data_IF_055322390171
#
_entry.id   IF_055322390171
#
_cell.length_a   1.000
_cell.length_b   1.000
_cell.length_c   1.000
_cell.angle_alpha   90.00
_cell.angle_beta   90.00
_cell.angle_gamma   90.00
#
_symmetry.space_group_name_H-M   'P 1'
#
loop_
_entity.id
_entity.type
_entity.pdbx_description
1 polymer ?
#
# COMPACT_ATOMS: atom_id res chain seq x y z
N UNK A 1 -6.00 -14.66 -14.14
CA UNK A 1 -7.10 -15.21 -13.33
C UNK A 1 -6.64 -14.30 -11.85
N UNK A 2 -7.46 -14.12 -10.85
CA UNK A 2 -7.26 -13.74 -9.75
C UNK A 2 -6.56 -14.71 -8.60
N UNK A 3 -5.39 -14.11 -8.31
CA UNK A 3 -4.77 -14.75 -7.13
C UNK A 3 -6.08 -15.65 -6.41
N UNK A 4 -7.13 -14.71 -6.06
CA UNK A 4 -8.32 -15.79 -4.98
C UNK A 4 -8.57 -16.78 -5.62
N UNK A 5 -8.82 -17.04 -6.63
CA UNK A 5 -9.35 -17.89 -7.93
C UNK A 5 -8.25 -19.20 -7.93
N UNK A 6 -6.97 -18.88 -7.86
CA UNK A 6 -6.31 -19.65 -7.83
C UNK A 6 -6.30 -20.50 -7.06
N UNK A 7 -6.22 -20.04 -5.37
CA UNK A 7 -6.18 -20.75 -4.41
C UNK A 7 -7.55 -21.66 -4.05
N UNK A 8 -8.99 -21.35 -4.28
CA UNK A 8 -10.19 -21.88 -4.38
C UNK A 8 -9.84 -22.99 -5.51
N UNK A 9 -9.54 -23.16 -6.84
CA UNK A 9 -8.93 -23.62 -7.83
C UNK A 9 -8.47 -24.37 -7.14
N UNK A 10 -7.15 -23.83 -6.48
CA UNK A 10 -6.33 -25.32 -6.07
C UNK A 10 -6.61 -26.52 -5.03
N UNK A 11 -7.48 -25.40 -4.42
CA UNK A 11 -8.20 -26.40 -2.98
C UNK A 11 -9.53 -27.21 -3.42
N UNK A 12 -9.91 -27.28 -4.52
CA UNK A 12 -10.58 -27.96 -5.14
C UNK A 12 -10.38 -28.94 -6.30
N UNK A 13 -9.06 -29.20 -6.25
CA UNK A 13 -8.30 -29.94 -7.35
C UNK A 13 -7.63 -31.13 -6.53
N UNK A 14 -8.05 -31.30 -5.14
CA UNK A 14 -7.60 -32.72 -4.39
C UNK A 14 -6.68 -32.55 -3.34
N UNK A 15 -6.07 -33.76 -2.42
CA UNK A 15 -5.14 -33.87 -1.60
C UNK A 15 -3.81 -32.56 -2.39
N UNK A 16 -3.24 -31.83 -1.37
CA UNK A 16 -2.36 -30.99 -1.83
C UNK A 16 -2.64 -29.93 -2.74
N UNK A 17 -3.60 -29.66 -3.63
CA UNK A 17 -3.89 -28.75 -4.43
C UNK A 17 -3.50 -27.15 -4.00
N UNK A 18 -4.20 -27.04 -2.93
CA UNK A 18 -4.07 -26.17 -2.04
C UNK A 18 -2.62 -25.75 -1.40
N UNK A 19 -1.90 -26.36 -0.72
CA UNK A 19 -0.50 -25.94 -0.87
C UNK A 19 0.32 -25.51 -1.79
N UNK A 20 0.32 -26.08 -3.42
CA UNK A 20 0.65 -26.14 -4.31
C UNK A 20 0.09 -24.28 -5.09
N UNK A 21 -1.06 -24.51 -4.94
CA UNK A 21 -1.46 -22.77 -5.40
C UNK A 21 -1.24 -22.03 -4.21
N UNK A 22 -0.89 -21.92 -3.01
CA UNK A 22 -0.31 -21.21 -1.92
C UNK A 22 1.32 -20.58 -2.32
N UNK A 23 1.78 -21.92 -2.95
CA UNK A 23 3.40 -21.59 -2.37
C UNK A 23 3.50 -21.00 -3.96
N UNK A 24 2.95 -21.43 -5.01
CA UNK A 24 3.33 -20.27 -6.52
C UNK A 24 2.49 -18.76 -5.83
N UNK A 25 1.32 -18.63 -5.52
CA UNK A 25 0.69 -17.27 -5.04
C UNK A 25 1.90 -16.21 -4.05
N UNK A 26 2.71 -17.32 -3.32
CA UNK A 26 3.66 -16.70 -2.52
C UNK A 26 4.77 -16.40 -3.26
N UNK A 27 5.54 -17.46 -3.80
CA UNK A 27 6.57 -17.23 -4.62
C UNK A 27 6.69 -16.38 -6.01
N UNK A 28 5.29 -16.17 -6.80
CA UNK A 28 5.19 -16.08 -8.26
C UNK A 28 4.73 -14.39 -7.80
N UNK A 29 3.41 -14.46 -7.34
CA UNK A 29 2.61 -13.34 -7.66
C UNK A 29 2.80 -12.15 -6.44
N UNK A 30 3.02 -12.69 -5.42
CA UNK A 30 3.38 -11.90 -4.19
C UNK A 30 4.95 -11.86 -4.03
N UNK A 31 5.81 -12.61 -4.10
CA UNK A 31 7.02 -12.78 -4.22
C UNK A 31 7.24 -12.20 -2.80
N UNK A 32 6.75 -12.83 -1.92
CA UNK A 32 7.31 -13.43 -0.31
C UNK A 32 7.40 -14.61 0.03
N UNK A 33 8.21 -14.48 1.30
CA UNK A 33 8.18 -15.48 2.19
C UNK A 33 7.61 -16.11 2.90
N UNK A 34 7.28 -16.89 3.22
CA UNK A 34 6.01 -17.75 4.30
C UNK A 34 6.00 -17.14 5.34
N UNK A 35 7.19 -16.27 6.26
CA UNK A 35 7.35 -15.93 7.23
C UNK A 35 6.70 -14.42 6.96
N UNK A 36 7.37 -13.66 6.51
CA UNK A 36 6.67 -12.49 5.41
C UNK A 36 5.57 -12.27 6.03
N UNK A 37 4.51 -13.06 4.49
CA UNK A 37 3.11 -13.32 4.77
C UNK A 37 2.40 -13.61 6.35
N UNK A 38 2.85 -14.39 6.90
CA UNK A 38 2.41 -14.58 8.38
C UNK A 38 2.67 -13.40 9.24
N UNK A 39 3.65 -12.52 8.78
CA UNK A 39 3.89 -11.38 9.40
C UNK A 39 3.04 -9.81 9.39
N UNK A 40 2.98 -10.10 8.12
CA UNK A 40 1.90 -9.04 7.85
C UNK A 40 0.71 -9.95 7.91
N UNK A 41 0.06 -10.42 7.72
CA UNK A 41 -1.38 -10.94 7.90
C UNK A 41 -1.44 -12.10 9.28
N UNK A 42 -0.78 -12.19 10.12
CA UNK A 42 -1.14 -12.16 11.38
C UNK A 42 -1.67 -13.82 11.46
N UNK A 43 -1.53 -14.53 10.25
CA UNK A 43 -1.12 -15.91 10.80
C UNK A 43 -0.51 -16.45 11.15
N UNK A 44 -0.84 -18.05 11.76
CA UNK A 44 -0.15 -18.65 12.54
C UNK A 44 1.16 -19.25 11.74
N UNK A 45 2.35 -19.17 11.88
CA UNK A 45 3.10 -19.50 11.07
C UNK A 45 3.71 -20.90 11.09
N UNK A 46 3.27 -21.50 11.92
CA UNK A 46 3.45 -23.41 12.74
C UNK A 46 2.69 -23.92 11.41
N UNK A 47 0.97 -23.54 11.26
CA UNK A 47 -0.23 -23.47 10.69
C UNK A 47 0.23 -23.61 9.15
N UNK A 48 0.64 -22.53 8.77
CA UNK A 48 0.74 -22.48 7.10
C UNK A 48 2.40 -23.36 6.98
N UNK A 49 3.37 -23.28 7.13
CA UNK A 49 4.79 -24.13 6.97
C UNK A 49 3.73 -25.20 6.86
N UNK A 50 3.11 -26.28 8.11
CA UNK A 50 2.68 -27.61 8.59
C UNK A 50 2.26 -27.84 6.74
N UNK A 51 1.21 -26.90 6.39
CA UNK A 51 0.23 -27.10 4.90
C UNK A 51 1.79 -26.99 3.70
N UNK A 52 2.17 -26.06 4.01
CA UNK A 52 3.03 -25.79 2.80
C UNK A 52 4.41 -27.45 2.66
N UNK A 53 4.08 -27.78 3.67
CA UNK A 53 5.09 -29.61 3.80
C UNK A 53 4.06 -30.20 3.61
N UNK A 54 2.79 -30.20 3.30
CA UNK A 54 2.05 -31.10 3.27
C UNK A 54 1.58 -31.98 4.45
N UNK A 55 2.15 -31.69 5.75
CA UNK A 55 1.47 -32.19 6.39
C UNK A 55 -0.07 -32.28 7.29
N UNK A 56 -0.12 -31.10 6.93
CA UNK A 56 -1.45 -30.89 7.03
C UNK A 56 -2.69 -30.22 6.32
N UNK A 57 -3.88 -30.91 5.77
CA UNK A 57 -4.51 -30.15 4.80
C UNK A 57 -4.95 -28.99 5.36
N UNK A 58 -5.53 -27.78 4.86
CA UNK A 58 -6.41 -26.96 5.33
C UNK A 58 -7.56 -27.15 5.90
N UNK A 59 -8.32 -26.90 6.84
CA UNK A 59 -9.70 -26.62 6.95
C UNK A 59 -10.36 -25.61 6.64
N UNK A 60 -11.36 -24.88 6.00
CA UNK A 60 -11.92 -24.68 5.14
C UNK A 60 -12.34 -23.08 5.97
N UNK A 61 -11.85 -22.90 7.31
CA UNK A 61 -11.75 -22.06 8.09
C UNK A 61 -10.57 -21.13 7.45
N UNK A 62 -9.30 -22.17 7.74
CA UNK A 62 -7.74 -21.53 7.33
C UNK A 62 -7.62 -20.99 5.71
N UNK A 63 -8.28 -21.58 4.73
CA UNK A 63 -8.61 -21.26 3.60
C UNK A 63 -9.27 -20.41 3.90
N UNK A 64 -10.36 -19.92 3.74
CA UNK A 64 -11.06 -18.29 4.59
C UNK A 64 -10.36 -17.35 4.81
N UNK A 65 -9.17 -17.64 5.77
CA UNK A 65 -8.56 -16.68 6.27
C UNK A 65 -7.16 -16.31 6.00
N UNK A 66 -6.76 -17.37 4.86
CA UNK A 66 -5.27 -17.62 3.73
C UNK A 66 -5.93 -16.21 2.73
N UNK A 67 -7.27 -16.40 1.97
CA UNK A 67 -7.84 -15.93 1.06
C UNK A 67 -8.22 -14.62 1.49
N UNK A 68 -8.59 -14.67 2.45
CA UNK A 68 -8.77 -12.64 3.50
C UNK A 68 -7.09 -12.25 3.03
N UNK A 69 -6.06 -12.42 3.86
CA UNK A 69 -5.10 -12.17 4.15
C UNK A 69 -4.47 -11.74 2.37
N UNK A 70 -4.54 -12.48 1.32
CA UNK A 70 -4.16 -12.69 -0.07
C UNK A 70 -4.41 -11.32 -0.44
N UNK A 71 -6.02 -10.98 -0.22
CA UNK A 71 -6.70 -10.02 -0.83
C UNK A 71 -6.62 -8.64 -0.17
N UNK A 72 -6.10 -8.54 1.26
CA UNK A 72 -5.71 -7.76 1.94
C UNK A 72 -4.39 -7.38 1.17
N UNK A 73 -3.51 -8.32 0.95
CA UNK A 73 -1.74 -8.12 0.53
C UNK A 73 -2.09 -7.48 -0.73
N UNK A 74 -2.87 -7.83 -1.79
CA UNK A 74 -3.15 -7.80 -3.08
C UNK A 74 -3.88 -6.21 -3.46
N UNK A 75 -5.28 -5.66 -2.57
CA UNK A 75 -5.33 -4.13 -2.34
C UNK A 75 -4.19 -3.66 -1.87
N UNK A 76 -3.18 -3.85 -1.45
CA UNK A 76 -2.22 -2.96 -0.75
C UNK A 76 -0.89 -4.10 -1.27
N UNK A 77 -0.65 -4.06 -2.01
CA UNK A 77 0.44 -4.73 -2.38
C UNK A 77 2.41 -3.61 -2.08
N UNK A 78 2.53 -3.92 -1.08
CA UNK A 78 3.69 -3.45 -0.34
C UNK A 78 3.71 -2.21 0.90
N UNK A 79 2.35 -1.98 1.07
CA UNK A 79 2.40 -0.65 1.31
C UNK A 79 2.31 -0.64 2.96
N UNK A 80 3.57 -0.46 3.43
CA UNK A 80 3.46 0.76 4.75
C UNK A 80 4.08 2.04 4.34
N UNK A 81 3.49 2.73 3.61
CA UNK A 81 4.00 3.77 3.24
C UNK A 81 2.69 4.82 2.94
N UNK A 82 2.89 6.09 3.05
CA UNK A 82 1.79 7.17 2.78
C UNK A 82 2.58 7.71 1.27
N UNK A 83 1.94 8.14 0.25
CA UNK A 83 2.38 8.57 -0.91
C UNK A 83 1.94 10.05 -0.47
N UNK A 84 3.40 11.00 -1.00
CA UNK A 84 3.42 12.42 -0.97
C UNK A 84 3.25 12.83 -2.16
N UNK A 85 2.15 13.53 -2.86
CA UNK A 85 2.11 14.35 -3.97
C UNK A 85 2.27 15.61 -4.29
N UNK A 86 3.26 16.07 -4.66
CA UNK A 86 4.07 17.42 -4.58
C UNK A 86 4.82 17.63 -5.66
N UNK A 87 5.49 19.59 -5.94
CA UNK A 87 6.17 19.03 -6.89
C UNK A 87 7.08 19.15 -6.13
N UNK A 88 8.43 19.21 -7.01
CA UNK A 88 9.87 18.42 -6.85
C UNK A 88 9.96 19.68 -5.54
N UNK A 89 10.28 20.92 -5.81
CA UNK A 89 10.61 21.54 -4.67
C UNK A 89 9.92 21.43 -3.24
N UNK A 90 9.08 21.25 -3.44
CA UNK A 90 8.23 20.54 -1.85
C UNK A 90 8.49 19.15 -1.03
N UNK A 91 8.80 18.24 -2.06
CA UNK A 91 9.28 17.30 -2.17
C UNK A 91 10.50 16.70 -1.58
N UNK A 92 11.20 17.91 -2.07
CA UNK A 92 12.83 18.18 -1.50
C UNK A 92 13.11 18.36 0.30
N UNK A 93 11.92 19.06 0.80
CA UNK A 93 11.74 19.56 2.09
C UNK A 93 11.52 18.33 3.05
N UNK A 94 11.41 16.69 2.34
CA UNK A 94 11.35 16.05 3.42
C UNK A 94 12.17 15.32 3.75
N UNK A 95 13.01 15.87 5.18
CA UNK A 95 13.31 15.63 5.77
C UNK A 95 13.69 13.57 6.11
N UNK A 96 12.61 13.64 6.89
CA UNK A 96 12.81 12.21 7.05
C UNK A 96 11.15 11.29 6.12
N UNK A 97 11.81 9.93 5.68
CA UNK A 97 11.31 8.95 4.84
C UNK A 97 10.49 8.14 5.79
N UNK A 98 10.80 8.24 6.90
CA UNK A 98 10.38 7.13 8.18
C UNK A 98 9.49 7.79 9.03
N UNK A 99 8.59 7.93 9.39
CA UNK A 99 7.57 7.94 10.56
C UNK A 99 7.17 7.11 11.36
N UNK A 100 7.48 7.47 12.60
CA UNK A 100 7.08 6.47 13.93
C UNK A 100 5.42 6.81 14.46
N UNK A 101 4.33 6.12 13.81
CA UNK A 101 3.06 6.26 14.05
C UNK A 101 2.55 5.11 14.53
N UNK A 102 2.07 5.65 16.30
CA UNK A 102 1.18 4.41 16.93
C UNK A 102 2.04 3.29 17.35
N UNK A 103 3.33 3.33 17.28
CA UNK A 103 4.41 2.05 17.36
C UNK A 103 5.09 1.66 16.43
N UNK A 104 4.48 2.30 14.45
CA UNK A 104 4.77 1.40 13.38
C UNK A 104 5.50 2.59 12.83
N UNK A 105 6.50 1.95 11.93
CA UNK A 105 6.95 2.67 11.23
C UNK A 105 6.68 2.45 9.47
N UNK A 106 6.41 3.84 9.45
CA UNK A 106 5.64 4.30 8.40
C UNK A 106 6.27 4.81 7.33
N UNK A 107 6.91 4.28 6.16
CA UNK A 107 7.77 5.03 5.31
C UNK A 107 6.68 6.10 4.21
N UNK A 108 7.71 6.88 3.70
CA UNK A 108 7.01 8.19 3.05
C UNK A 108 7.55 7.89 1.81
N UNK A 109 7.11 7.67 0.83
CA UNK A 109 7.05 7.87 -0.82
C UNK A 109 6.31 8.47 -1.49
N UNK A 110 7.68 9.34 -2.37
CA UNK A 110 7.70 10.33 -3.52
C UNK A 110 6.79 10.28 -4.93
N UNK A 111 6.12 11.19 -4.77
CA UNK A 111 5.36 11.14 -6.07
C UNK A 111 5.58 12.55 -6.80
N UNK A 112 6.03 12.86 -7.65
CA UNK A 112 6.20 14.01 -7.78
C UNK A 112 5.25 14.33 -9.20
N UNK A 113 4.49 15.62 -8.72
CA UNK A 113 3.70 16.23 -10.33
C UNK A 113 4.01 18.02 -9.92
N UNK A 114 4.17 18.14 -11.00
CA UNK A 114 3.70 19.72 -11.49
C UNK A 114 2.73 20.18 -12.17
N UNK A 115 1.91 19.25 -12.08
CA UNK A 115 0.28 19.71 -13.17
C UNK A 115 -0.90 19.06 -12.46
N UNK A 116 -1.87 19.04 -12.70
CA UNK A 116 -3.25 18.75 -11.99
C UNK A 116 -3.29 17.21 -12.61
N UNK A 117 -2.85 17.56 -13.69
CA UNK A 117 -2.76 15.62 -14.56
C UNK A 117 -2.13 15.21 -13.83
N UNK A 118 -0.72 15.10 -14.15
CA UNK A 118 0.08 14.37 -13.09
C UNK A 118 0.09 14.03 -11.46
N UNK A 119 -0.95 14.68 -11.04
CA UNK A 119 -1.32 14.67 -9.69
C UNK A 119 -2.21 13.41 -9.47
N UNK A 120 -3.48 13.43 -10.19
CA UNK A 120 -4.56 12.70 -10.87
C UNK A 120 -3.25 11.21 -10.89
N UNK A 121 -2.38 11.08 -12.39
CA UNK A 121 -2.11 10.10 -12.38
C UNK A 121 -1.33 9.61 -11.37
N UNK A 122 -0.43 10.02 -10.21
CA UNK A 122 0.08 10.17 -9.06
C UNK A 122 -0.70 8.92 -8.14
N UNK A 123 -1.82 9.92 -8.07
CA UNK A 123 -2.36 9.70 -7.42
C UNK A 123 -2.71 8.29 -7.17
N UNK A 124 -3.44 7.97 -8.65
CA UNK A 124 -4.32 6.27 -9.05
C UNK A 124 -2.58 5.52 -9.00
N UNK A 125 -1.45 5.95 -9.96
CA UNK A 125 -0.72 4.68 -9.22
C UNK A 125 0.09 4.45 -7.82
N UNK A 126 -0.01 5.98 -6.96
CA UNK A 126 0.27 5.27 -5.48
C UNK A 126 -0.57 4.50 -5.22
N UNK A 127 -1.94 4.25 -5.23
CA UNK A 127 -3.05 3.48 -4.96
C UNK A 127 -3.07 2.46 -5.52
N UNK A 128 -2.37 1.71 -6.48
CA UNK A 128 -1.80 0.68 -7.10
C UNK A 128 -0.65 0.11 -6.85
N UNK A 129 0.60 1.30 -6.13
CA UNK A 129 1.42 0.60 -5.55
C UNK A 129 1.25 0.30 -4.07
N UNK A 130 -0.10 0.69 -3.20
CA UNK A 130 -0.48 -0.02 -2.07
C UNK A 130 -0.29 0.69 -0.88
N UNK A 131 -0.43 2.61 -1.57
CA UNK A 131 -0.17 3.14 -0.25
C UNK A 131 -1.41 3.37 0.46
N UNK A 132 -0.95 3.57 1.90
CA UNK A 132 -1.96 3.23 2.75
C UNK A 132 -2.89 4.50 2.80
N UNK A 133 -2.26 5.96 2.51
CA UNK A 133 -2.92 7.10 2.99
C UNK A 133 -2.36 7.95 1.35
N UNK A 134 -3.15 9.12 0.75
CA UNK A 134 -2.14 10.25 -0.16
C UNK A 134 -2.06 11.61 0.62
N UNK A 135 -1.04 11.97 0.92
CA UNK A 135 -1.12 13.61 1.09
C UNK A 135 -0.87 14.32 0.17
N UNK A 136 -1.46 15.39 -0.26
CA UNK A 136 -1.49 16.24 -1.47
C UNK A 136 -1.32 17.46 -1.14
N UNK A 137 -1.34 18.73 -2.46
CA UNK A 137 -2.18 19.79 -2.10
C UNK A 137 -3.59 20.06 -2.21
N UNK A 138 -4.01 21.08 -1.06
CA UNK A 138 -5.12 20.94 -1.46
C UNK A 138 -5.98 21.38 -2.77
N UNK A 139 -5.64 22.28 -3.19
CA UNK A 139 -6.40 22.35 -4.10
C UNK A 139 -6.61 20.82 -5.63
N UNK A 140 -5.85 19.59 -4.95
CA UNK A 140 -5.96 18.58 -5.94
C UNK A 140 -6.98 17.54 -4.77
N UNK A 141 -7.05 17.99 -3.81
CA UNK A 141 -7.83 16.72 -3.03
C UNK A 141 -9.35 16.26 -3.20
N UNK A 142 -10.51 17.60 -3.59
CA UNK A 142 -11.24 17.22 -3.98
C UNK A 142 -11.56 16.11 -5.00
N UNK A 143 -10.54 16.43 -6.25
CA UNK A 143 -10.83 15.73 -7.06
C UNK A 143 -10.29 14.42 -6.99
N UNK A 144 -9.03 14.04 -6.54
CA UNK A 144 -8.26 12.14 -6.00
C UNK A 144 -9.05 11.81 -5.07
N UNK A 145 -9.81 12.40 -4.13
CA UNK A 145 -10.97 11.46 -3.05
C UNK A 145 -12.04 11.25 -3.75
N UNK A 146 -12.58 11.35 -5.19
CA UNK A 146 -13.58 10.96 -5.34
C UNK A 146 -12.97 9.55 -6.63
N UNK A 147 -11.75 9.49 -6.82
CA UNK A 147 -11.18 8.95 -7.33
C UNK A 147 -10.42 7.53 -6.79
N UNK A 148 -9.90 7.78 -5.97
CA UNK A 148 -9.27 6.72 -4.76
C UNK A 148 -10.19 5.99 -4.00
N UNK A 149 -10.19 5.01 -3.41
CA UNK A 149 -10.63 4.15 -2.50
C UNK A 149 -9.80 4.25 -0.75
N UNK A 150 -8.43 4.81 -0.97
CA UNK A 150 -7.43 5.28 0.33
C UNK A 150 -7.87 6.67 0.99
N UNK A 151 -7.16 6.84 1.75
CA UNK A 151 -7.58 8.13 2.72
C UNK A 151 -6.73 9.70 1.74
N UNK A 152 -7.00 10.57 1.73
CA UNK A 152 -6.35 11.53 1.43
C UNK A 152 -6.47 12.74 2.37
N UNK A 153 -5.05 13.30 2.69
CA UNK A 153 -5.04 13.95 3.58
C UNK A 153 -4.46 15.14 3.35
N UNK A 154 -4.81 16.55 3.14
CA UNK A 154 -3.84 17.97 2.79
C UNK A 154 -3.07 18.86 3.65
N UNK A 155 -1.66 18.98 2.50
CA UNK A 155 -1.21 19.58 3.14
C UNK A 155 -1.06 21.14 3.52
N UNK A 156 -0.97 21.67 4.91
CA UNK A 156 -1.68 23.06 5.02
C UNK A 156 -0.28 24.15 5.74
N UNK A 157 0.47 24.46 4.56
CA UNK A 157 1.75 24.81 4.87
C UNK A 157 1.43 26.64 5.80
N UNK A 158 1.23 26.61 6.85
CA UNK A 158 0.98 28.06 7.37
C UNK A 158 2.41 28.66 7.85
N UNK A 159 3.34 28.55 7.73
CA UNK A 159 4.61 29.19 7.94
C UNK A 159 5.02 29.43 6.35
N UNK A 160 5.15 28.73 5.41
CA UNK A 160 5.59 29.05 4.14
C UNK A 160 4.64 30.07 3.35
N UNK A 161 3.29 30.05 4.15
CA UNK A 161 2.44 31.23 3.44
C UNK A 161 3.03 32.88 4.00
N UNK A 162 2.94 33.15 5.37
CA UNK A 162 3.60 34.01 5.59
C UNK A 162 4.88 34.87 5.46
N UNK A 163 5.98 34.03 4.97
CA UNK A 163 6.95 34.31 4.30
C UNK A 163 6.36 34.20 2.61
N UNK A 164 5.81 33.70 1.70
CA UNK A 164 5.49 33.99 0.45
C UNK A 164 4.87 35.02 0.20
N UNK A 165 3.65 35.57 1.25
CA UNK A 165 3.56 36.71 1.34
C UNK A 165 4.44 38.17 1.45
N UNK A 166 5.05 37.95 2.55
CA UNK A 166 6.34 38.77 3.10
C UNK A 166 7.05 38.98 1.53
N UNK A 167 7.81 37.74 0.87
CA UNK A 167 8.52 38.10 -0.44
C UNK A 167 8.04 38.78 -1.57
N UNK A 168 6.45 38.38 -1.59
CA UNK A 168 5.94 39.40 -2.46
C UNK A 168 5.54 40.67 -2.13
N UNK A 169 5.62 41.01 -1.29
CA UNK A 169 5.09 42.37 -0.55
C UNK A 169 6.35 43.21 -1.09
N UNK A 170 7.77 42.46 -0.73
CA UNK A 170 9.16 43.28 -1.51
C UNK A 170 9.68 43.35 -2.23
N UNK A 171 8.68 42.28 -2.90
CA UNK A 171 9.45 42.32 -5.08
C UNK A 171 8.46 43.93 -5.59
N UNK A 172 7.53 44.41 -4.62
CA UNK A 172 6.29 45.49 -5.08
C UNK A 172 6.52 47.08 -4.63
N UNK A 173 7.84 46.82 -3.93
CA UNK A 173 8.87 48.16 -3.36
C UNK A 173 9.73 48.05 -4.38
#
# INVERSE_FOLDING_TARGET
MSIENELIVGMLRGEGGFKDALRRVLEEDLQMSVHEFCARTGLSLSTIYKIMQGKREPNLRTVRHVIKAVRKIEKHPGGNFIAVIASRPVLDKIEERIVRIGGKNIRVKEYPASTMEEAIISAVMAEKDGALAVVCAPIIAPTIEKILSIPVSVIIPRDSMLRAIESAAEKTV
#
